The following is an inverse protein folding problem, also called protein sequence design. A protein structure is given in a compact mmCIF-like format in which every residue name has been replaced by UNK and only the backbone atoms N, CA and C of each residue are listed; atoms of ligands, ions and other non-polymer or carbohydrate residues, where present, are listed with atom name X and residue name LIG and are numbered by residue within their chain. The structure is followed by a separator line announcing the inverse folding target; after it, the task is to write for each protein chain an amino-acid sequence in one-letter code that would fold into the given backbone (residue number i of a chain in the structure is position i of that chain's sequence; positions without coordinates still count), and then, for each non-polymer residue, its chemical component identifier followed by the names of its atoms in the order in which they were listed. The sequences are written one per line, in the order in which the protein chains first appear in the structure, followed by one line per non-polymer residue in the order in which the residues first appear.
data_IF_451469886200
#
_entry.id   IF_451469886200
#
_cell.length_a   1.000
_cell.length_b   1.000
_cell.length_c   1.000
_cell.angle_alpha   90.00
_cell.angle_beta   90.00
_cell.angle_gamma   90.00
#
_symmetry.space_group_name_H-M   'P 1'
#
loop_
_entity.id
_entity.type
_entity.pdbx_description
1 polymer ?
#
# COMPACT_ATOMS: atom_id res chain seq x y z
N UNK A 1 6.48 -27.28 1.29
CA UNK A 1 5.10 -26.80 0.87
C UNK A 1 5.52 -25.43 0.41
N UNK A 2 4.55 -25.01 -0.71
CA UNK A 2 4.71 -23.18 -1.26
C UNK A 2 4.12 -22.43 -0.13
N UNK A 3 4.59 -21.70 0.70
CA UNK A 3 4.00 -20.99 1.59
C UNK A 3 3.23 -19.61 0.65
N UNK A 4 1.79 -20.07 1.11
CA UNK A 4 0.97 -19.45 0.29
C UNK A 4 0.30 -17.89 0.91
N UNK A 5 1.14 -17.28 2.14
CA UNK A 5 1.36 -16.05 2.59
C UNK A 5 2.51 -16.05 3.12
N UNK A 6 3.35 -14.33 3.22
CA UNK A 6 4.13 -13.58 3.70
C UNK A 6 3.84 -12.60 4.62
N UNK A 7 4.68 -12.46 6.09
CA UNK A 7 4.10 -11.50 6.96
C UNK A 7 4.87 -9.98 6.70
N UNK A 8 4.23 -9.32 6.43
CA UNK A 8 4.64 -7.66 6.04
C UNK A 8 5.13 -7.08 7.65
N UNK A 9 5.75 -6.44 8.50
CA UNK A 9 5.72 -5.82 9.67
C UNK A 9 5.49 -4.64 9.38
N UNK A 10 4.34 -4.55 10.62
CA UNK A 10 3.89 -3.28 10.99
C UNK A 10 4.26 -2.14 11.96
N UNK A 11 5.50 -1.51 11.68
CA UNK A 11 5.83 -0.58 13.07
C UNK A 11 4.78 0.78 13.34
N UNK A 12 5.49 1.13 14.58
CA UNK A 12 4.36 2.33 14.84
C UNK A 12 5.64 3.64 15.26
N UNK A 13 4.89 4.52 15.34
CA UNK A 13 5.62 6.07 15.84
C UNK A 13 4.08 6.68 16.71
N UNK A 14 4.26 7.07 17.71
CA UNK A 14 5.74 6.35 18.46
C UNK A 14 5.71 4.77 19.07
N UNK A 15 6.97 4.36 19.20
CA UNK A 15 6.93 3.08 18.90
C UNK A 15 5.88 2.69 19.75
N UNK A 16 5.74 1.04 19.31
CA UNK A 16 4.98 0.45 19.99
C UNK A 16 5.25 -0.93 20.77
N UNK A 17 4.84 -0.91 21.63
CA UNK A 17 5.58 -2.38 22.50
C UNK A 17 5.35 -3.76 22.14
N UNK A 18 4.18 -4.20 21.00
CA UNK A 18 3.86 -4.92 20.14
C UNK A 18 3.97 -4.95 18.77
N UNK A 19 4.72 -6.17 18.53
CA UNK A 19 5.32 -6.33 17.17
C UNK A 19 3.62 -6.70 16.31
N UNK A 20 3.44 -6.01 15.62
CA UNK A 20 2.44 -5.96 14.25
C UNK A 20 2.60 -6.12 13.01
N UNK A 21 2.30 -7.27 12.31
CA UNK A 21 2.02 -7.72 11.20
C UNK A 21 1.14 -7.63 10.14
N UNK A 22 1.30 -7.65 8.66
CA UNK A 22 0.30 -7.97 8.24
C UNK A 22 0.70 -9.06 6.87
N UNK A 23 -0.35 -9.78 7.21
CA UNK A 23 -0.57 -11.09 6.38
C UNK A 23 -0.72 -11.18 5.20
N UNK A 24 0.06 -11.19 3.80
CA UNK A 24 -0.24 -10.95 2.40
C UNK A 24 -0.08 -12.15 1.58
N UNK A 25 -0.94 -12.43 0.60
CA UNK A 25 -0.89 -13.45 0.01
C UNK A 25 0.37 -13.67 -1.26
N UNK A 26 1.15 -14.46 -1.54
CA UNK A 26 2.09 -14.34 -2.57
C UNK A 26 1.70 -14.72 -3.62
N UNK A 27 0.52 -15.17 -3.83
CA UNK A 27 -0.33 -14.91 -5.32
C UNK A 27 -1.90 -13.84 -4.59
N UNK A 28 -1.48 -12.77 -5.08
CA UNK A 28 -2.52 -11.48 -4.73
C UNK A 28 -3.44 -12.26 -5.38
N UNK A 29 -4.26 -13.16 -7.01
CA UNK A 29 -5.25 -13.45 -7.27
C UNK A 29 -6.28 -13.63 -6.26
N UNK A 30 -5.53 -14.66 -5.27
CA UNK A 30 -6.46 -14.94 -4.37
C UNK A 30 -6.90 -14.62 -3.47
N UNK A 31 -6.69 -12.94 -3.13
CA UNK A 31 -7.66 -11.96 -2.78
C UNK A 31 -8.80 -11.88 -3.50
N UNK A 32 -8.68 -11.94 -4.52
CA UNK A 32 -9.66 -11.35 -5.90
C UNK A 32 -10.78 -12.73 -5.41
N UNK A 33 -10.11 -14.08 -5.50
CA UNK A 33 -10.97 -15.00 -5.53
C UNK A 33 -11.84 -14.74 -4.25
N UNK A 34 -11.46 -14.75 -3.09
CA UNK A 34 -12.15 -14.26 -1.61
C UNK A 34 -13.21 -13.62 -2.22
N UNK A 35 -12.68 -12.42 -3.06
CA UNK A 35 -13.54 -11.34 -3.11
C UNK A 35 -15.18 -11.26 -4.02
N UNK A 36 -14.98 -12.38 -5.01
CA UNK A 36 -16.22 -12.66 -5.47
C UNK A 36 -16.82 -13.86 -5.05
N UNK A 37 -16.61 -14.63 -4.20
CA UNK A 37 -17.02 -15.22 -2.71
C UNK A 37 -18.30 -14.43 -2.05
N UNK A 38 -17.51 -12.94 -1.93
CA UNK A 38 -18.15 -12.04 -0.97
C UNK A 38 -19.66 -11.64 -1.73
N UNK A 39 -18.85 -11.06 -3.24
CA UNK A 39 -20.44 -10.80 -4.14
C UNK A 39 -20.91 -11.42 -4.24
N UNK A 40 -20.66 -12.55 -4.59
CA UNK A 40 -21.54 -13.82 -4.62
C UNK A 40 -22.95 -13.77 -3.56
N UNK A 41 -22.19 -13.95 -2.36
CA UNK A 41 -23.55 -14.13 -1.41
C UNK A 41 -23.62 -12.75 -0.92
N UNK A 42 -23.40 -11.56 -1.60
CA UNK A 42 -24.25 -10.31 -1.41
C UNK A 42 -25.18 -10.48 -2.24
N UNK A 43 -24.99 -10.77 -3.33
CA UNK A 43 -26.31 -10.82 -4.46
C UNK A 43 -27.14 -11.67 -4.27
N UNK A 44 -27.03 -12.87 -3.44
CA UNK A 44 -27.89 -13.63 -2.72
C UNK A 44 -28.34 -13.14 -1.44
N UNK A 45 -28.42 -11.70 -0.70
CA UNK A 45 -28.76 -11.54 0.35
C UNK A 45 -30.30 -10.67 0.07
N UNK A 46 -31.19 -10.72 0.62
CA UNK A 46 -32.39 -10.47 0.44
C UNK A 46 -32.58 -8.85 0.43
N UNK A 47 -31.82 -8.33 1.68
CA UNK A 47 -31.69 -6.69 1.97
C UNK A 47 -31.05 -6.05 0.50
N UNK A 48 -30.03 -6.65 0.14
CA UNK A 48 -28.79 -6.36 -0.89
C UNK A 48 -30.21 -5.59 -2.07
N UNK A 49 -30.97 -7.14 -2.47
CA UNK A 49 -31.97 -7.31 -3.77
C UNK A 49 -32.98 -6.12 -3.58
N UNK A 50 -33.54 -5.72 -2.56
CA UNK A 50 -33.94 -4.38 -2.52
C UNK A 50 -33.86 -2.93 -2.66
N UNK A 51 -32.72 -2.81 -2.90
CA UNK A 51 -31.74 -2.23 -3.43
C UNK A 51 -31.99 -1.95 -4.92
N UNK A 52 -32.42 -0.60 -5.26
CA UNK A 52 -31.93 -0.14 -6.94
C UNK A 52 -30.55 -1.12 -8.01
N UNK A 53 -30.95 -1.34 -8.47
CA UNK A 53 -30.06 -1.75 -9.58
C UNK A 53 -28.55 -1.01 -9.90
N UNK A 54 -28.32 0.80 -9.54
CA UNK A 54 -27.57 1.28 -9.62
C UNK A 54 -27.11 1.09 -8.65
N UNK A 55 -27.68 1.71 -7.17
CA UNK A 55 -27.10 1.25 -5.84
C UNK A 55 -26.45 -0.11 -5.52
N UNK A 56 -26.94 -1.17 -6.37
CA UNK A 56 -26.08 -2.31 -6.18
C UNK A 56 -25.11 -2.80 -6.92
N UNK A 57 -25.42 -1.70 -7.92
CA UNK A 57 -23.93 -2.11 -8.85
C UNK A 57 -22.96 -0.68 -7.87
N UNK A 58 -23.01 0.19 -7.93
CA UNK A 58 -22.35 1.24 -6.79
C UNK A 58 -21.56 0.55 -5.92
N UNK A 59 -22.40 -0.02 -5.12
CA UNK A 59 -21.88 -0.89 -3.95
C UNK A 59 -20.53 -2.07 -4.46
N UNK A 60 -21.04 -2.85 -5.40
CA UNK A 60 -20.21 -3.81 -6.36
C UNK A 60 -19.09 -3.24 -6.51
N UNK A 61 -19.28 -2.41 -7.42
CA UNK A 61 -17.95 -1.64 -7.57
C UNK A 61 -17.13 -0.76 -6.89
N UNK A 62 -17.51 -0.58 -5.84
CA UNK A 62 -17.02 0.12 -4.56
C UNK A 62 -16.04 -1.37 -3.79
N UNK A 63 -16.31 -2.05 -4.15
CA UNK A 63 -15.81 -3.24 -3.23
C UNK A 63 -15.09 -3.94 -4.19
N UNK A 64 -14.81 -4.14 -5.37
CA UNK A 64 -14.25 -4.72 -6.56
C UNK A 64 -12.86 -3.33 -6.12
N UNK A 65 -13.38 -1.75 -6.12
CA UNK A 65 -12.17 -1.03 -6.10
C UNK A 65 -11.37 -0.92 -4.71
N UNK A 66 -11.85 -1.00 -3.78
CA UNK A 66 -11.43 -1.31 -2.52
C UNK A 66 -9.88 -2.83 -2.75
N UNK A 67 -10.85 -4.13 -3.07
CA UNK A 67 -9.98 -5.17 -3.12
C UNK A 67 -8.55 -5.05 -3.82
N UNK A 68 -8.95 -4.04 -5.50
CA UNK A 68 -8.12 -4.21 -6.28
C UNK A 68 -6.73 -3.12 -5.77
N UNK A 69 -7.20 -1.90 -4.63
CA UNK A 69 -6.26 -1.24 -3.95
C UNK A 69 -5.75 -2.23 -3.33
N UNK A 70 -5.83 -3.11 -2.53
CA UNK A 70 -5.49 -3.98 -1.39
C UNK A 70 -4.48 -4.74 -2.08
N UNK A 71 -4.80 -5.63 -3.46
CA UNK A 71 -4.07 -5.57 -4.31
C UNK A 71 -2.73 -5.82 -4.62
N UNK A 72 -2.98 -4.11 -5.48
CA UNK A 72 -1.98 -3.62 -5.52
C UNK A 72 -0.90 -3.43 -4.76
N UNK A 73 -1.22 -2.99 -3.37
CA UNK A 73 -0.65 -2.41 -2.26
C UNK A 73 0.20 -3.21 -2.11
N UNK A 74 -0.68 -5.12 -1.56
CA UNK A 74 0.06 -6.10 -1.33
C UNK A 74 0.96 -6.84 -2.82
N UNK A 75 1.17 -6.53 -3.42
CA UNK A 75 1.98 -6.95 -4.67
C UNK A 75 3.13 -6.28 -4.19
N UNK A 76 2.98 -4.58 -4.44
CA UNK A 76 3.77 -3.30 -4.14
C UNK A 76 4.93 -4.08 -2.88
N UNK A 77 4.16 -4.18 -1.85
CA UNK A 77 4.88 -4.21 -0.54
C UNK A 77 5.92 -5.53 -0.63
N UNK A 78 5.11 -6.88 -1.17
CA UNK A 78 6.01 -8.48 -1.16
C UNK A 78 6.53 -8.43 -1.87
N UNK A 79 6.73 -7.80 -3.49
CA UNK A 79 8.09 -7.54 -4.20
C UNK A 79 9.02 -7.17 -4.13
N UNK A 80 8.81 -5.53 -3.17
CA UNK A 80 9.95 -5.04 -3.06
C UNK A 80 10.84 -5.81 -1.81
N UNK A 81 10.12 -5.92 -1.08
CA UNK A 81 10.45 -6.91 0.26
C UNK A 81 11.26 -8.36 -0.22
N UNK A 82 11.14 -9.28 -1.24
CA UNK A 82 11.20 -10.29 -1.66
C UNK A 82 13.06 -9.46 -2.55
N UNK A 83 13.27 -8.44 -3.23
CA UNK A 83 13.99 -7.27 -4.10
C UNK A 83 15.14 -6.76 -3.31
N UNK A 84 14.53 -6.91 -2.02
CA UNK A 84 15.39 -6.41 -0.70
C UNK A 84 15.96 -6.44 0.40
N UNK A 85 16.41 -8.13 0.17
CA UNK A 85 16.90 -8.90 1.30
C UNK A 85 17.61 -8.59 2.68
N UNK A 86 18.52 -7.04 1.90
CA UNK A 86 19.20 -6.28 3.36
C UNK A 86 19.13 -5.51 4.17
N UNK A 87 17.62 -4.62 3.82
CA UNK A 87 16.84 -3.67 3.99
C UNK A 87 15.64 -4.19 4.67
N UNK A 88 15.08 -3.32 5.69
CA UNK A 88 13.85 -3.49 5.98
C UNK A 88 12.39 -3.25 5.13
N UNK A 89 12.01 -3.89 4.92
CA UNK A 89 10.67 -3.21 4.26
C UNK A 89 9.07 -3.44 5.26
N UNK A 90 8.52 -2.26 5.44
CA UNK A 90 7.21 -2.80 6.32
C UNK A 90 6.56 -1.67 5.86
N UNK A 91 5.34 -1.34 6.74
CA UNK A 91 4.15 -0.94 6.69
C UNK A 91 4.35 0.23 8.00
N UNK A 92 4.19 1.38 7.90
CA UNK A 92 4.94 2.57 9.22
C UNK A 92 2.94 3.44 9.47
N UNK A 93 2.75 2.95 10.72
CA UNK A 93 1.53 3.44 11.35
C UNK A 93 2.11 4.96 12.12
N UNK A 94 1.22 5.82 11.99
CA UNK A 94 1.26 6.69 13.17
C UNK A 94 -0.18 6.73 14.07
N UNK A 95 -0.36 8.03 14.71
CA UNK A 95 -1.40 8.19 15.57
C UNK A 95 -2.99 8.53 14.88
N UNK A 96 -2.56 9.09 13.62
CA UNK A 96 -3.38 9.47 12.41
C UNK A 96 -2.94 9.27 11.07
N UNK A 97 -3.07 7.90 10.29
CA UNK A 97 -2.51 7.75 8.99
C UNK A 97 -1.26 6.67 8.96
N UNK A 98 -0.90 6.68 7.73
CA UNK A 98 0.29 5.85 7.79
C UNK A 98 1.14 6.17 6.33
N UNK A 99 2.42 5.60 6.38
CA UNK A 99 2.86 5.17 5.09
C UNK A 99 2.69 3.90 4.69
N UNK A 100 1.93 3.73 3.68
CA UNK A 100 1.58 2.44 2.70
C UNK A 100 3.04 1.34 2.87
N UNK A 101 4.52 2.11 2.46
CA UNK A 101 5.48 1.31 2.37
C UNK A 101 6.72 2.30 3.16
N UNK A 102 7.70 1.56 3.38
CA UNK A 102 8.96 2.25 3.72
C UNK A 102 9.73 1.42 4.03
N UNK A 103 10.91 1.64 2.83
CA UNK A 103 12.25 0.57 2.58
C UNK A 103 13.48 1.28 3.44
N UNK A 104 13.66 0.79 4.70
CA UNK A 104 15.07 1.43 5.49
C UNK A 104 16.35 0.34 5.27
N UNK A 105 17.25 1.36 4.89
CA UNK A 105 18.69 1.08 4.91
C UNK A 105 19.29 1.67 6.55
N UNK A 106 19.38 0.53 7.04
CA UNK A 106 19.76 0.42 8.44
C UNK A 106 21.59 0.79 8.22
N UNK A 107 21.91 -0.12 7.37
CA UNK A 107 23.84 0.12 7.18
C UNK A 107 23.86 1.68 6.97
N UNK A 108 23.31 2.41 5.97
CA UNK A 108 23.38 3.51 5.10
C UNK A 108 22.17 4.97 6.32
N UNK A 109 21.47 4.44 7.59
CA UNK A 109 21.10 5.27 7.89
C UNK A 109 19.70 6.01 7.02
N UNK A 110 19.38 5.75 6.18
CA UNK A 110 18.39 6.29 4.90
C UNK A 110 17.69 5.38 5.08
N UNK A 111 16.20 5.75 4.88
CA UNK A 111 15.07 5.53 4.31
C UNK A 111 14.09 5.71 3.39
N UNK A 112 13.39 5.34 2.24
CA UNK A 112 12.88 5.41 1.13
C UNK A 112 10.89 5.22 1.74
N UNK A 113 10.16 6.59 1.41
CA UNK A 113 8.66 6.52 1.76
C UNK A 113 7.71 6.43 0.46
N UNK A 114 6.71 5.76 0.99
CA UNK A 114 5.82 5.42 -0.20
C UNK A 114 4.25 5.35 0.65
N UNK A 115 3.51 5.87 -1.07
CA UNK A 115 2.12 5.70 -0.92
C UNK A 115 1.79 4.80 -1.86
N UNK A 116 0.82 3.68 -2.13
CA UNK A 116 0.29 3.15 -3.30
C UNK A 116 -1.33 3.46 -3.69
N UNK A 117 -1.37 3.64 -4.68
CA UNK A 117 -2.98 4.47 -5.02
C UNK A 117 -3.01 3.64 -5.90
N UNK A 118 -4.31 2.91 -6.17
CA UNK A 118 -5.11 2.35 -7.38
C UNK A 118 -5.47 3.38 -8.06
N UNK A 119 -4.95 4.43 -8.47
CA UNK A 119 -5.62 5.57 -9.53
C UNK A 119 -4.97 5.86 -10.49
N UNK A 120 -5.02 6.30 -11.67
CA UNK A 120 -4.54 6.51 -12.77
C UNK A 120 -4.59 8.10 -12.35
N UNK A 121 -4.89 8.89 -11.65
CA UNK A 121 -4.74 10.64 -11.56
C UNK A 121 -4.43 10.64 -10.57
N UNK A 122 -3.60 11.98 -10.68
CA UNK A 122 -3.06 12.39 -9.27
C UNK A 122 -4.21 13.18 -8.36
N UNK A 123 -3.80 13.25 -7.57
CA UNK A 123 -4.45 14.46 -6.53
C UNK A 123 -3.82 14.11 -5.26
N UNK A 124 -4.16 15.60 -4.87
CA UNK A 124 -3.62 16.08 -3.22
C UNK A 124 -3.40 15.09 -2.17
N UNK A 125 -4.85 14.52 -1.98
CA UNK A 125 -5.08 13.99 -1.13
C UNK A 125 -3.44 12.55 -0.87
N UNK A 126 -3.26 11.89 -2.01
CA UNK A 126 -1.88 11.32 -2.12
C UNK A 126 -1.36 11.51 -1.39
N UNK A 127 -0.75 13.06 -1.56
CA UNK A 127 0.41 13.53 -0.70
C UNK A 127 0.33 13.79 0.73
N UNK A 128 -0.55 13.95 1.10
CA UNK A 128 -0.83 14.61 2.59
C UNK A 128 -0.39 13.79 3.82
N UNK A 129 0.21 12.66 3.78
CA UNK A 129 1.06 12.10 4.55
C UNK A 129 2.72 12.18 3.93
N UNK A 130 3.50 12.15 3.07
CA UNK A 130 4.18 12.22 2.21
C UNK A 130 4.98 13.88 2.36
N UNK A 131 4.18 15.31 2.62
CA UNK A 131 4.31 16.44 2.86
C UNK A 131 4.03 16.65 4.08
N UNK A 132 3.85 15.87 4.94
CA UNK A 132 3.34 16.16 6.92
C UNK A 132 4.97 16.03 7.53
N UNK A 133 5.34 17.36 7.76
CA UNK A 133 6.37 17.55 8.19
C UNK A 133 7.02 16.63 9.58
N UNK A 134 5.75 16.45 10.21
CA UNK A 134 6.02 15.57 11.82
C UNK A 134 6.25 14.49 11.60
N UNK A 135 5.60 13.66 10.85
CA UNK A 135 5.75 12.43 10.50
C UNK A 135 7.04 12.25 9.62
N UNK A 136 7.44 13.01 8.60
CA UNK A 136 8.71 13.16 8.20
C UNK A 136 10.10 13.05 9.10
N UNK A 137 9.75 14.14 9.94
CA UNK A 137 10.93 14.35 10.90
C UNK A 137 11.01 13.14 11.70
N UNK A 138 9.97 12.51 12.80
CA UNK A 138 9.59 11.27 13.33
C UNK A 138 10.33 9.83 12.43
N UNK A 139 10.11 10.13 11.72
CA UNK A 139 10.73 9.04 10.51
C UNK A 139 12.02 8.99 10.37
N UNK A 140 12.72 10.18 10.04
CA UNK A 140 13.81 10.38 9.91
C UNK A 140 14.94 10.10 10.89
N UNK A 141 14.45 10.53 12.07
CA UNK A 141 14.74 10.44 13.66
C UNK A 141 14.54 8.65 13.68
N UNK A 142 13.72 8.07 13.13
CA UNK A 142 14.01 6.59 13.71
C UNK A 142 14.63 5.95 12.99
N UNK A 143 14.26 5.89 11.61
CA UNK A 143 15.36 5.09 10.03
C UNK A 143 16.17 6.19 9.70
N UNK A 144 16.78 7.08 9.65
CA UNK A 144 17.58 7.55 8.82
C UNK A 144 17.25 8.50 8.07
N UNK A 145 17.76 9.67 7.13
CA UNK A 145 17.46 10.33 6.52
C UNK A 145 16.74 9.76 4.88
N UNK A 146 15.46 10.73 4.61
CA UNK A 146 14.66 10.31 4.08
C UNK A 146 15.23 10.75 2.63
N UNK A 147 15.33 9.82 1.81
CA UNK A 147 16.30 9.62 -0.15
C UNK A 147 15.17 9.83 -0.40
N UNK A 148 13.61 9.31 -0.66
CA UNK A 148 12.87 9.43 -1.92
C UNK A 148 11.77 9.30 -0.93
N UNK A 149 10.46 9.88 -1.80
CA UNK A 149 9.06 10.22 -1.32
C UNK A 149 8.76 9.86 -2.25
N UNK A 150 7.30 8.46 -2.42
CA UNK A 150 7.27 8.21 -3.79
C UNK A 150 5.84 8.04 -3.76
N UNK A 151 5.02 8.50 -4.86
CA UNK A 151 3.40 7.78 -4.83
C UNK A 151 3.27 6.69 -6.01
N UNK A 152 3.24 5.54 -5.34
CA UNK A 152 3.21 4.41 -6.45
C UNK A 152 1.51 4.47 -7.37
N UNK A 153 1.15 4.33 -8.21
CA UNK A 153 -0.13 4.68 -9.21
C UNK A 153 -0.14 3.90 -10.31
N UNK A 154 -1.04 4.14 -11.13
CA UNK A 154 -1.47 3.38 -12.25
C UNK A 154 -1.17 4.44 -13.79
N UNK A 155 -0.97 5.57 -13.33
CA UNK A 155 -0.83 6.34 -14.23
C UNK A 155 1.21 6.80 -14.66
N UNK A 156 1.00 7.37 -15.56
CA UNK A 156 2.45 8.46 -16.28
C UNK A 156 3.49 8.51 -15.16
N UNK A 157 4.79 8.32 -15.01
CA UNK A 157 6.01 8.69 -14.28
C UNK A 157 6.32 10.29 -14.10
N UNK A 158 6.22 10.85 -13.49
CA UNK A 158 6.61 12.23 -13.08
C UNK A 158 7.27 12.49 -11.72
N UNK A 159 8.22 13.80 -11.62
CA UNK A 159 8.40 14.01 -10.66
C UNK A 159 7.59 15.49 -10.18
N UNK A 160 7.24 15.71 -9.10
CA UNK A 160 6.66 17.21 -8.64
C UNK A 160 7.68 18.38 -8.33
N UNK A 161 7.66 19.12 -8.62
CA UNK A 161 8.49 20.34 -8.11
C UNK A 161 9.15 20.48 -6.52
N UNK A 162 8.66 19.81 -5.50
CA UNK A 162 8.89 19.48 -4.05
C UNK A 162 9.71 17.58 -4.53
N UNK A 163 9.55 17.65 -5.01
CA UNK A 163 10.76 16.39 -5.48
C UNK A 163 10.14 14.82 -5.12
N UNK A 164 8.43 14.85 -4.79
CA UNK A 164 8.06 13.92 -4.92
C UNK A 164 7.67 13.58 -6.06
N UNK A 165 8.12 11.72 -6.50
CA UNK A 165 7.83 10.83 -7.12
C UNK A 165 6.69 10.66 -7.77
N UNK A 166 5.77 10.49 -8.78
CA UNK A 166 4.88 9.47 -9.46
C UNK A 166 5.58 8.72 -10.11
N UNK A 167 5.06 7.32 -9.85
CA UNK A 167 5.70 6.43 -10.29
C UNK A 167 4.74 5.54 -10.90
N UNK A 168 4.81 4.79 -12.05
CA UNK A 168 3.77 3.61 -12.58
C UNK A 168 4.43 2.34 -12.10
N UNK A 169 2.65 1.79 -11.77
CA UNK A 169 3.00 0.37 -10.64
C UNK A 169 3.81 -0.43 -11.58
N UNK A 170 3.89 -0.56 -12.94
CA UNK A 170 4.31 -1.91 -13.85
C UNK A 170 5.89 -1.44 -13.76
N UNK A 171 6.15 0.04 -13.84
CA UNK A 171 7.41 0.54 -14.40
C UNK A 171 8.32 0.49 -13.05
N UNK A 172 7.56 0.71 -11.30
CA UNK A 172 8.39 0.64 -10.57
C UNK A 172 8.91 -1.48 -10.56
N UNK A 173 7.94 -2.29 -10.43
CA UNK A 173 8.16 -3.59 -10.43
C UNK A 173 8.53 -4.18 -11.37
N UNK A 174 8.95 -3.46 -12.62
CA UNK A 174 10.29 -4.19 -13.34
C UNK A 174 11.70 -3.41 -12.96
N UNK A 175 11.61 -2.30 -12.15
CA UNK A 175 13.22 -2.68 -11.41
C UNK A 175 13.27 -2.99 -10.61
N UNK A 176 12.88 -3.66 -9.81
CA UNK A 176 12.97 -4.60 -8.96
C UNK A 176 13.33 -6.20 -9.24
N UNK A 177 13.49 -6.21 -10.59
CA UNK A 177 14.10 -7.45 -11.46
C UNK A 177 15.46 -7.71 -11.69
#
# INVERSE_FOLDING_TARGET
ALDLTVDIDIQTLPVGREKNYKTVFTQPGMRYSQAKELVQSLLEDEEFQELSIDERNAVIERILSDIKGRMMEDIVLLETKIANPKKQVFQLQFAVGEFDMVVADNANATCEIYEVKHSKEKANEQLRHLIDEEKLKNTEFRYGKITKRVVIYRGENTTLENGIEYRNVEDYLKTLR
#
